data_IF_425958828709
#
_entry.id   IF_425958828709
#
_cell.length_a   1.000
_cell.length_b   1.000
_cell.length_c   1.000
_cell.angle_alpha   90.00
_cell.angle_beta   90.00
_cell.angle_gamma   90.00
#
_symmetry.space_group_name_H-M   'P 1'
#
loop_
_entity.id
_entity.type
_entity.pdbx_description
1 polymer ?
#
# COMPACT_ATOMS: atom_id res chain seq x y z
N UNK A 1 7.60 -15.66 10.96
CA UNK A 1 9.05 -14.86 10.35
C UNK A 1 10.21 -15.11 11.89
N UNK A 2 11.81 -15.21 11.41
CA UNK A 2 12.54 -15.48 12.27
C UNK A 2 12.70 -14.75 13.60
N UNK A 3 12.45 -13.40 13.43
CA UNK A 3 12.96 -12.00 13.64
C UNK A 3 11.77 -11.36 14.04
N UNK A 4 11.84 -10.74 15.39
CA UNK A 4 10.62 -9.96 15.43
C UNK A 4 11.03 -8.22 15.65
N UNK A 5 12.27 -8.09 15.18
CA UNK A 5 13.27 -6.52 15.76
C UNK A 5 14.11 -6.69 14.53
N UNK A 6 14.27 -5.76 13.49
CA UNK A 6 15.35 -6.51 12.15
C UNK A 6 15.31 -5.10 11.48
N UNK A 7 16.71 -5.25 10.54
CA UNK A 7 16.82 -4.00 9.52
C UNK A 7 15.97 -4.53 7.94
N UNK A 8 15.00 -4.20 7.86
CA UNK A 8 14.26 -5.19 6.30
C UNK A 8 15.09 -4.01 5.29
N UNK A 9 15.61 -4.80 4.45
CA UNK A 9 15.98 -4.06 3.29
C UNK A 9 14.91 -4.16 2.23
N UNK A 10 14.38 -3.56 1.53
CA UNK A 10 13.87 -3.61 -0.33
C UNK A 10 14.40 -3.76 -1.35
N UNK A 11 14.03 -4.12 -2.38
CA UNK A 11 14.30 -4.53 -3.79
C UNK A 11 15.41 -3.56 -4.06
N UNK A 12 15.41 -2.34 -3.66
CA UNK A 12 16.16 -0.69 -4.26
C UNK A 12 17.50 -1.06 -3.24
N UNK A 13 17.47 -1.48 -2.04
CA UNK A 13 18.52 -1.48 -1.32
C UNK A 13 17.77 -0.65 -0.21
N UNK A 14 17.11 -0.07 -0.27
CA UNK A 14 16.33 0.89 0.74
C UNK A 14 16.58 0.21 1.95
N UNK A 15 16.78 0.74 3.33
CA UNK A 15 16.35 0.08 4.67
C UNK A 15 15.79 0.96 5.73
N UNK A 16 15.39 0.05 5.86
CA UNK A 16 13.95 0.34 6.89
C UNK A 16 14.00 -0.91 8.13
N UNK A 17 14.07 0.07 9.88
CA UNK A 17 14.24 -0.48 10.88
C UNK A 17 12.41 -1.22 11.12
N UNK A 18 12.50 -2.33 11.20
CA UNK A 18 10.98 -2.94 11.72
C UNK A 18 11.09 -3.72 12.94
N UNK A 19 10.02 -3.67 13.48
CA UNK A 19 9.55 -4.41 14.68
C UNK A 19 8.05 -4.88 14.59
N UNK A 20 8.25 -6.33 14.77
CA UNK A 20 6.83 -7.72 14.52
C UNK A 20 6.02 -7.42 15.91
N UNK A 21 4.40 -6.95 16.13
CA UNK A 21 3.88 -7.26 17.59
C UNK A 21 3.68 -8.70 17.65
N UNK A 22 4.18 -9.02 19.03
CA UNK A 22 3.63 -10.56 19.38
C UNK A 22 2.56 -10.55 20.32
N UNK A 23 1.60 -9.53 20.32
CA UNK A 23 0.41 -9.25 20.90
C UNK A 23 -0.50 -10.73 20.76
N UNK A 24 -0.69 -11.29 22.14
CA UNK A 24 -1.62 -12.01 21.91
C UNK A 24 -3.00 -12.03 21.87
N UNK A 25 -4.05 -12.36 21.18
CA UNK A 25 -5.68 -12.20 21.08
C UNK A 25 -6.01 -12.37 22.47
N UNK A 26 -7.71 -12.33 22.81
CA UNK A 26 -8.03 -13.14 24.23
C UNK A 26 -8.05 -14.57 24.00
N UNK A 27 -7.80 -15.31 24.93
CA UNK A 27 -8.00 -16.56 25.39
C UNK A 27 -6.90 -17.03 24.26
N UNK A 28 -6.35 -17.03 23.70
CA UNK A 28 -5.09 -17.87 22.95
C UNK A 28 -3.98 -18.10 23.55
N UNK A 29 -3.17 -19.56 23.82
CA UNK A 29 -2.26 -19.58 24.45
C UNK A 29 -1.17 -18.96 23.61
N UNK A 30 0.17 -18.68 24.29
CA UNK A 30 1.39 -18.61 23.86
C UNK A 30 1.93 -19.32 22.62
N UNK A 31 1.46 -20.32 22.27
CA UNK A 31 1.95 -20.93 20.85
C UNK A 31 1.02 -20.96 20.25
N UNK A 32 -0.03 -19.82 20.10
CA UNK A 32 -0.71 -19.39 19.34
C UNK A 32 0.02 -18.97 18.42
N UNK A 33 -0.07 -19.16 16.69
CA UNK A 33 1.06 -18.57 15.62
C UNK A 33 0.60 -17.20 15.51
N UNK A 34 -0.70 -17.14 15.86
CA UNK A 34 -1.56 -15.48 15.67
C UNK A 34 -0.91 -14.32 16.70
N UNK A 35 -0.91 -12.99 16.02
CA UNK A 35 -0.69 -12.14 16.50
C UNK A 35 -2.35 -11.28 16.29
N UNK A 36 -2.02 -10.14 16.96
CA UNK A 36 -2.93 -9.52 17.02
C UNK A 36 -2.47 -7.72 17.38
N UNK A 37 -3.27 -6.56 16.52
CA UNK A 37 -3.37 -5.20 16.54
C UNK A 37 -4.30 -4.60 17.62
N UNK A 38 -5.66 -5.66 17.53
CA UNK A 38 -6.45 -5.83 18.63
C UNK A 38 -6.28 -5.94 20.10
N UNK A 39 -4.84 -6.06 20.64
CA UNK A 39 -4.33 -6.20 21.99
C UNK A 39 -5.44 -5.64 23.00
N UNK A 40 -5.11 -6.59 24.29
CA UNK A 40 -6.05 -6.26 25.22
C UNK A 40 -5.12 -6.30 26.38
N UNK A 41 -5.06 -4.89 27.09
CA UNK A 41 -4.63 -4.68 28.13
C UNK A 41 -4.74 -5.30 29.67
N UNK A 42 -4.33 -7.04 29.30
CA UNK A 42 -4.14 -7.63 30.28
C UNK A 42 -2.97 -8.42 30.94
N UNK A 43 -2.51 -8.44 31.81
CA UNK A 43 -1.48 -9.04 32.24
C UNK A 43 -0.91 -10.26 31.72
N UNK A 44 -1.61 -11.25 31.28
CA UNK A 44 -1.42 -12.43 30.49
C UNK A 44 -0.81 -12.31 29.18
N UNK A 45 -2.01 -11.17 28.19
CA UNK A 45 -1.54 -10.66 26.97
C UNK A 45 -0.28 -10.10 27.17
N UNK A 46 0.22 -9.55 27.81
CA UNK A 46 1.90 -8.90 28.22
C UNK A 46 2.59 -9.46 28.22
N UNK A 47 2.07 -10.63 29.16
CA UNK A 47 3.42 -11.88 29.50
C UNK A 47 3.72 -12.73 28.00
N UNK A 48 2.24 -13.05 27.61
CA UNK A 48 2.32 -13.80 26.47
C UNK A 48 2.98 -12.84 24.82
N UNK A 49 2.93 -11.63 25.37
CA UNK A 49 3.63 -10.87 24.10
C UNK A 49 5.04 -11.07 24.33
N UNK A 50 5.37 -10.88 25.54
CA UNK A 50 6.81 -10.96 25.90
C UNK A 50 7.60 -12.48 25.85
N UNK A 51 6.94 -13.29 26.09
CA UNK A 51 7.48 -14.60 25.87
C UNK A 51 8.01 -15.09 24.61
N UNK A 52 6.76 -14.62 24.06
CA UNK A 52 6.76 -14.56 22.67
C UNK A 52 8.21 -14.20 21.61
N UNK A 53 8.32 -12.53 22.19
CA UNK A 53 9.36 -11.70 21.49
C UNK A 53 10.74 -12.54 21.53
N UNK A 54 11.27 -12.61 20.43
CA UNK A 54 12.49 -13.66 20.08
C UNK A 54 13.49 -12.78 19.94
N UNK A 55 13.34 -11.55 19.85
CA UNK A 55 14.91 -10.79 19.82
C UNK A 55 15.56 -9.99 21.38
N UNK A 56 15.20 -10.84 22.44
CA UNK A 56 15.79 -10.45 23.95
C UNK A 56 16.80 -10.59 24.11
N UNK A 57 17.87 -11.13 23.32
CA UNK A 57 19.18 -10.93 23.50
C UNK A 57 19.70 -9.42 23.05
N UNK A 58 19.12 -8.77 22.13
CA UNK A 58 19.47 -7.32 21.74
C UNK A 58 18.38 -6.27 22.44
N UNK A 59 16.68 -6.51 22.65
CA UNK A 59 16.26 -5.76 23.40
C UNK A 59 14.93 -6.39 24.56
N UNK A 60 14.68 -5.37 25.75
CA UNK A 60 14.23 -5.87 26.42
C UNK A 60 12.96 -5.13 26.59
N UNK A 61 12.17 -4.84 25.59
CA UNK A 61 10.86 -4.23 25.57
C UNK A 61 10.24 -4.70 24.29
N UNK A 62 8.73 -4.67 24.26
CA UNK A 62 8.07 -4.99 23.32
C UNK A 62 6.87 -4.00 22.81
N UNK A 63 6.72 -3.51 21.92
CA UNK A 63 5.07 -2.79 21.59
C UNK A 63 3.61 -3.75 21.63
N UNK A 64 2.71 -3.59 22.51
CA UNK A 64 1.40 -3.53 22.77
C UNK A 64 0.84 -2.83 21.81
N UNK A 65 -0.37 -2.68 20.76
CA UNK A 65 -1.03 -1.85 20.16
C UNK A 65 -2.20 -2.80 20.59
N UNK A 66 -3.25 -1.89 21.58
CA UNK A 66 -4.11 -2.49 22.17
C UNK A 66 -5.50 -1.45 21.80
N UNK A 67 -6.70 -2.06 22.18
CA UNK A 67 -7.97 -1.29 21.87
C UNK A 67 -8.36 -2.86 21.14
N UNK A 68 -10.01 -2.20 20.86
CA UNK A 68 -10.83 -3.20 19.81
C UNK A 68 -11.03 -2.12 18.70
N UNK A 69 -10.31 -3.03 17.66
CA UNK A 69 -10.48 -1.93 16.35
C UNK A 69 -11.10 -2.89 15.19
N UNK A 70 -11.78 -2.87 14.17
CA UNK A 70 -12.59 -3.66 12.99
C UNK A 70 -13.92 -2.98 13.58
N UNK A 71 -14.44 -2.35 13.89
CA UNK A 71 -15.36 -1.71 13.94
C UNK A 71 -15.00 -0.17 15.49
N UNK A 72 -14.21 0.27 15.47
CA UNK A 72 -14.28 1.54 15.79
C UNK A 72 -14.34 1.92 17.62
N UNK A 73 -14.61 0.51 18.18
CA UNK A 73 -14.71 0.46 19.33
C UNK A 73 -13.56 1.35 20.18
N UNK A 74 -12.05 1.01 20.02
CA UNK A 74 -11.09 1.87 20.68
C UNK A 74 -10.66 1.13 22.13
N UNK A 75 -10.30 1.68 23.28
CA UNK A 75 -9.85 0.91 24.36
C UNK A 75 -10.97 1.28 25.44
N UNK A 76 -11.51 0.33 26.39
CA UNK A 76 -11.80 0.28 26.95
C UNK A 76 -11.45 1.13 28.02
N UNK A 77 -12.58 1.37 29.43
CA UNK A 77 -12.54 1.75 30.60
C UNK A 77 -11.15 0.61 31.90
N UNK A 78 -11.74 -0.39 31.36
CA UNK A 78 -10.76 -1.55 32.28
C UNK A 78 -9.41 -1.65 31.49
N UNK A 79 -9.18 -1.66 30.14
CA UNK A 79 -7.92 -1.95 29.58
C UNK A 79 -6.80 -0.44 30.23
N UNK A 80 -7.42 0.51 30.63
CA UNK A 80 -7.15 2.10 31.05
C UNK A 80 -6.79 1.54 32.39
N UNK A 81 -7.59 1.31 33.19
CA UNK A 81 -7.59 0.98 34.62
C UNK A 81 -6.41 -0.08 34.83
N UNK A 82 -6.60 -1.22 33.74
CA UNK A 82 -5.52 -1.97 33.87
C UNK A 82 -4.05 -1.67 33.27
N UNK A 83 -3.95 -0.43 32.48
CA UNK A 83 -2.13 -0.27 32.19
C UNK A 83 -1.95 0.80 33.50
N UNK A 84 -2.93 1.55 34.22
CA UNK A 84 -2.47 2.36 35.29
C UNK A 84 -1.97 1.55 36.47
N UNK A 85 -2.77 0.01 36.85
CA UNK A 85 -1.85 -0.73 37.50
C UNK A 85 -0.50 -1.32 37.33
N UNK A 86 -0.32 -2.14 36.18
CA UNK A 86 0.83 -2.66 35.59
C UNK A 86 1.99 -1.30 35.42
N UNK A 87 1.55 -0.37 35.19
CA UNK A 87 2.59 1.30 35.36
C UNK A 87 3.05 1.45 36.70
N UNK A 88 2.04 1.10 37.50
CA UNK A 88 3.10 0.98 39.37
C UNK A 88 3.55 -0.06 39.29
N UNK A 89 3.78 -1.35 38.51
CA UNK A 89 4.90 -2.53 38.32
C UNK A 89 4.02 -3.29 38.89
N UNK A 90 3.47 -4.81 39.02
CA UNK A 90 3.45 -5.97 39.52
C UNK A 90 4.39 -6.99 39.40
N UNK A 91 4.58 -7.71 40.59
CA UNK A 91 5.66 -8.88 40.75
C UNK A 91 5.47 -9.91 39.54
N UNK A 92 6.31 -9.81 38.80
CA UNK A 92 6.80 -10.98 37.89
C UNK A 92 5.96 -10.78 36.70
N UNK A 93 5.15 -9.68 36.43
CA UNK A 93 5.70 -9.07 34.91
C UNK A 93 5.96 -7.80 34.58
N UNK A 94 5.63 -7.76 33.21
CA UNK A 94 6.57 -6.18 32.31
C UNK A 94 5.73 -5.04 32.97
N UNK A 95 7.04 -4.07 33.09
CA UNK A 95 6.04 -2.70 33.49
C UNK A 95 5.74 -2.16 31.93
N UNK A 96 4.19 -1.95 32.09
CA UNK A 96 3.75 -0.96 31.10
C UNK A 96 3.38 0.43 30.91
N UNK A 97 3.91 1.00 30.16
CA UNK A 97 3.72 2.48 30.11
C UNK A 97 3.25 3.11 28.70
N UNK A 98 2.34 3.97 29.00
CA UNK A 98 1.91 4.41 26.90
C UNK A 98 2.31 5.34 26.51
N UNK A 99 2.42 4.99 25.40
CA UNK A 99 3.57 6.16 24.45
C UNK A 99 2.84 5.93 23.16
N UNK A 100 3.34 6.59 22.46
CA UNK A 100 3.02 6.65 20.49
C UNK A 100 4.21 5.97 20.52
N UNK A 101 3.79 5.35 18.90
CA UNK A 101 4.42 4.15 18.20
C UNK A 101 5.61 4.78 17.86
N UNK A 102 5.72 6.27 17.30
CA UNK A 102 7.15 6.58 16.66
C UNK A 102 8.31 7.10 17.83
N UNK A 103 7.61 7.49 19.43
CA UNK A 103 8.26 7.32 20.11
C UNK A 103 9.22 6.19 20.85
N UNK A 104 7.92 4.88 21.03
CA UNK A 104 8.56 3.72 20.52
C UNK A 104 9.77 2.81 19.65
N UNK A 105 9.29 3.25 18.73
CA UNK A 105 10.78 3.42 18.15
C UNK A 105 11.90 3.96 17.79
N UNK A 106 12.01 5.17 18.08
CA UNK A 106 12.78 6.06 18.66
C UNK A 106 13.84 5.67 19.44
N UNK A 107 13.23 5.42 20.67
CA UNK A 107 13.74 4.89 22.16
C UNK A 107 14.66 3.05 21.92
N UNK A 108 13.56 2.18 20.94
CA UNK A 108 14.37 1.33 20.36
C UNK A 108 15.28 1.29 19.21
N UNK A 109 15.44 2.04 18.44
CA UNK A 109 16.81 2.76 17.49
C UNK A 109 17.87 3.17 18.53
N UNK A 110 17.34 3.78 18.99
CA UNK A 110 19.02 4.37 19.96
C UNK A 110 19.45 3.17 21.19
N UNK A 111 18.77 2.15 21.36
CA UNK A 111 19.02 0.69 21.61
C UNK A 111 19.80 -0.21 20.78
N UNK A 112 19.52 0.21 20.07
CA UNK A 112 20.11 -1.02 18.85
C UNK A 112 21.00 -1.25 17.60
N UNK A 113 20.87 0.10 17.24
CA UNK A 113 21.14 0.67 16.27
C UNK A 113 22.97 0.28 15.60
N UNK A 114 23.19 0.47 17.04
CA UNK A 114 25.09 -0.13 17.15
C UNK A 114 25.22 -1.66 17.51
N UNK A 115 24.23 -2.41 17.93
CA UNK A 115 24.10 -3.32 18.33
C UNK A 115 24.36 -4.68 16.87
N UNK A 116 26.12 -5.31 17.01
CA UNK A 116 26.60 -6.31 15.38
C UNK A 116 25.43 -7.35 15.68
N UNK A 117 24.50 -7.72 16.65
CA UNK A 117 23.71 -8.61 16.51
C UNK A 117 22.39 -8.21 15.85
N UNK A 118 21.95 -6.89 16.04
CA UNK A 118 20.90 -6.91 15.17
C UNK A 118 20.50 -7.33 13.75
N UNK A 119 19.70 -8.37 13.22
CA UNK A 119 19.57 -9.20 12.16
C UNK A 119 19.26 -7.94 11.32
N UNK A 120 19.28 -8.55 9.82
CA UNK A 120 19.04 -8.16 8.56
C UNK A 120 18.15 -8.71 7.93
N UNK A 121 17.21 -8.51 7.17
CA UNK A 121 16.16 -9.24 6.52
C UNK A 121 15.99 -8.34 5.35
N UNK A 122 16.75 -9.09 4.06
CA UNK A 122 16.37 -8.84 2.77
C UNK A 122 14.92 -9.80 2.06
N UNK A 123 14.46 -8.97 1.07
CA UNK A 123 13.30 -9.31 0.40
C UNK A 123 11.99 -9.38 1.06
N UNK A 124 11.18 -9.92 0.71
CA UNK A 124 9.43 -9.84 1.25
C UNK A 124 9.01 -10.27 2.83
N UNK A 125 8.01 -9.77 2.92
CA UNK A 125 7.66 -9.55 4.57
C UNK A 125 6.35 -10.34 4.27
N UNK A 126 5.77 -12.11 4.12
CA UNK A 126 5.03 -12.38 3.74
C UNK A 126 3.90 -12.68 4.78
N UNK A 127 2.84 -12.67 4.00
CA UNK A 127 1.57 -12.45 5.03
C UNK A 127 0.66 -14.19 4.52
N UNK A 128 1.15 -14.98 5.04
CA UNK A 128 0.87 -16.18 4.94
C UNK A 128 -1.11 -16.47 4.67
N UNK A 129 -1.80 -15.74 5.91
CA UNK A 129 -3.36 -16.13 5.12
C UNK A 129 -3.52 -15.12 4.38
N UNK A 130 -3.31 -14.45 3.95
CA UNK A 130 -3.35 -13.40 2.87
C UNK A 130 -3.24 -13.60 1.20
N UNK A 131 -2.74 -14.61 1.18
CA UNK A 131 -1.48 -15.16 -0.49
C UNK A 131 -2.66 -14.74 -1.37
N UNK A 132 -3.81 -15.06 -1.38
CA UNK A 132 -4.75 -15.32 -2.57
C UNK A 132 -5.04 -14.48 -2.62
N UNK A 133 -4.63 -13.31 -1.92
CA UNK A 133 -4.83 -11.60 -2.48
C UNK A 133 -4.46 -11.18 -3.77
N UNK A 134 -3.08 -11.64 -3.75
CA UNK A 134 -2.32 -11.36 -5.04
C UNK A 134 -2.76 -11.70 -6.57
N UNK A 135 -3.40 -12.65 -6.36
CA UNK A 135 -3.92 -13.31 -8.02
C UNK A 135 -5.44 -13.05 -8.06
N UNK A 136 -6.51 -13.05 -6.63
CA UNK A 136 -7.61 -13.30 -6.68
C UNK A 136 -8.22 -12.36 -7.55
N UNK A 137 -9.63 -12.59 -8.34
CA UNK A 137 -9.84 -11.10 -9.49
C UNK A 137 -8.97 -10.37 -9.92
N UNK A 138 -7.97 -11.06 -10.23
CA UNK A 138 -6.94 -10.36 -11.01
C UNK A 138 -7.39 -9.24 -12.46
N UNK A 139 -8.70 -9.56 -12.84
CA UNK A 139 -9.00 -8.66 -13.43
C UNK A 139 -9.11 -7.35 -13.13
N UNK A 140 -9.57 -7.18 -11.69
CA UNK A 140 -9.85 -6.01 -11.27
C UNK A 140 -8.47 -5.22 -10.79
N UNK A 141 -8.06 -6.17 -10.34
CA UNK A 141 -6.04 -5.55 -10.42
C UNK A 141 -5.91 -5.03 -11.30
N UNK A 142 -6.15 -5.47 -12.83
CA UNK A 142 -5.64 -5.67 -13.86
C UNK A 142 -5.78 -3.79 -14.31
N UNK A 143 -6.60 -3.81 -14.10
CA UNK A 143 -7.79 -2.76 -14.49
C UNK A 143 -7.91 -1.65 -13.63
N UNK A 144 -7.52 -1.57 -12.21
CA UNK A 144 -7.59 -0.79 -11.25
C UNK A 144 -5.83 0.10 -11.83
N UNK A 145 -4.60 -0.81 -12.00
CA UNK A 145 -3.54 -0.27 -12.01
C UNK A 145 -3.59 0.10 -13.81
N UNK A 146 -4.13 -0.29 -14.56
CA UNK A 146 -4.32 0.62 -15.98
C UNK A 146 -5.54 1.99 -16.14
N UNK A 147 -5.98 1.91 -15.18
CA UNK A 147 -6.76 2.98 -15.04
C UNK A 147 -5.74 4.05 -14.01
N UNK A 148 -4.99 3.74 -13.22
CA UNK A 148 -4.14 4.63 -12.73
C UNK A 148 -2.98 5.32 -14.06
N UNK A 149 -2.59 4.15 -14.47
CA UNK A 149 -1.65 5.24 -15.50
C UNK A 149 -2.52 6.37 -16.89
N UNK A 150 -3.67 5.72 -17.04
CA UNK A 150 -4.81 6.51 -18.09
C UNK A 150 -5.00 8.08 -17.46
N UNK A 151 -5.41 8.01 -16.09
CA UNK A 151 -5.55 8.95 -15.18
C UNK A 151 -4.33 9.96 -15.02
N UNK A 152 -3.08 9.61 -14.70
CA UNK A 152 -1.83 9.87 -14.92
C UNK A 152 -1.52 10.66 -16.48
N UNK A 153 -1.64 9.77 -17.18
CA UNK A 153 -1.71 10.21 -18.76
C UNK A 153 -2.70 11.60 -18.81
N UNK A 154 -3.50 11.13 -18.66
CA UNK A 154 -4.59 12.44 -18.78
C UNK A 154 -4.35 13.53 -18.19
N UNK A 155 -3.80 13.41 -16.72
CA UNK A 155 -3.48 15.08 -15.97
C UNK A 155 -2.70 15.29 -16.57
N UNK A 156 -1.62 15.03 -17.59
CA UNK A 156 -0.20 15.25 -18.00
C UNK A 156 -0.31 15.86 -19.11
N UNK A 157 -1.22 15.21 -19.69
CA UNK A 157 -1.85 15.63 -21.45
C UNK A 157 -2.27 17.10 -20.97
N UNK A 158 -3.41 16.87 -20.42
CA UNK A 158 -4.38 18.48 -19.88
C UNK A 158 -3.86 19.47 -19.51
N UNK A 159 -2.69 19.08 -18.76
CA UNK A 159 -1.63 20.34 -18.44
C UNK A 159 -0.88 20.97 -19.88
N UNK A 160 0.09 19.94 -20.74
CA UNK A 160 0.78 20.16 -22.07
C UNK A 160 -0.39 20.76 -22.44
N UNK A 161 -1.44 20.39 -22.63
CA UNK A 161 -2.59 21.14 -23.69
C UNK A 161 -2.86 22.48 -22.97
N UNK A 162 -3.29 22.48 -22.17
CA UNK A 162 -3.02 24.81 -21.06
C UNK A 162 -2.01 25.53 -21.39
N UNK A 163 -0.99 24.66 -21.02
CA UNK A 163 0.40 25.04 -21.50
C UNK A 163 0.47 25.74 -22.56
N UNK A 164 0.13 25.14 -23.74
CA UNK A 164 0.36 25.27 -24.98
C UNK A 164 -0.24 26.90 -25.48
N UNK A 165 -1.52 26.94 -25.02
CA UNK A 165 -2.27 28.19 -24.64
C UNK A 165 -3.00 28.86 -26.18
N UNK A 166 -3.61 27.83 -26.54
CA UNK A 166 -4.24 28.06 -27.81
C UNK A 166 -5.43 27.31 -27.65
N UNK A 167 -6.21 27.82 -27.93
CA UNK A 167 -8.29 26.90 -28.13
C UNK A 167 -7.80 25.27 -27.65
N UNK A 168 -7.64 25.24 -26.59
CA UNK A 168 -7.00 23.73 -25.97
C UNK A 168 -8.00 23.29 -25.35
N UNK A 169 -8.22 21.45 -25.48
CA UNK A 169 -9.52 21.14 -24.54
C UNK A 169 -9.40 22.13 -23.02
N UNK A 170 -10.55 22.43 -22.49
CA UNK A 170 -10.38 22.32 -20.85
C UNK A 170 -10.17 21.48 -20.49
N UNK A 171 -9.40 21.63 -18.83
CA UNK A 171 -9.02 20.48 -17.87
C UNK A 171 -10.19 19.99 -17.65
N UNK A 172 -10.25 18.86 -17.82
CA UNK A 172 -11.30 17.97 -17.30
C UNK A 172 -11.31 17.27 -15.65
N UNK A 173 -11.66 18.89 -15.14
CA UNK A 173 -11.65 18.38 -13.23
C UNK A 173 -12.37 17.85 -12.94
N UNK A 174 -14.06 17.73 -13.68
CA UNK A 174 -15.25 17.00 -13.12
C UNK A 174 -15.04 15.26 -13.24
N UNK A 175 -14.91 15.16 -14.96
CA UNK A 175 -14.54 13.53 -14.96
C UNK A 175 -12.92 13.28 -14.20
N UNK A 176 -12.32 13.90 -14.04
CA UNK A 176 -10.86 13.13 -13.12
C UNK A 176 -11.26 12.89 -12.02
N UNK A 177 -12.05 14.04 -11.07
CA UNK A 177 -12.68 13.86 -9.91
C UNK A 177 -13.65 12.51 -9.58
N UNK A 178 -14.03 12.17 -10.81
CA UNK A 178 -15.54 11.34 -10.66
C UNK A 178 -14.28 9.93 -11.03
N UNK A 179 -13.44 9.97 -12.23
CA UNK A 179 -12.74 8.68 -12.21
C UNK A 179 -12.33 7.98 -11.05
N UNK A 180 -11.58 9.24 -10.47
CA UNK A 180 -10.87 8.95 -9.54
C UNK A 180 -11.27 8.52 -8.09
N UNK A 181 -12.41 9.00 -7.75
CA UNK A 181 -13.71 8.57 -6.51
C UNK A 181 -13.92 6.75 -6.69
N UNK A 182 -14.22 6.51 -8.23
CA UNK A 182 -14.08 5.67 -8.41
C UNK A 182 -13.43 4.07 -8.21
N UNK A 183 -11.87 4.73 -9.00
CA UNK A 183 -10.58 4.44 -8.62
C UNK A 183 -10.22 3.91 -7.07
N UNK A 184 -10.45 5.12 -6.33
CA UNK A 184 -10.30 4.87 -5.10
C UNK A 184 -10.90 4.31 -4.58
N UNK A 185 -12.71 4.27 -4.30
CA UNK A 185 -13.68 3.49 -3.57
C UNK A 185 -13.27 1.80 -4.04
N UNK A 186 -12.66 2.06 -5.70
CA UNK A 186 -12.59 0.15 -6.18
C UNK A 186 -11.16 -0.39 -5.30
N UNK A 187 -10.49 0.22 -4.80
CA UNK A 187 -9.12 0.14 -3.89
C UNK A 187 -9.56 -0.21 -2.36
N UNK A 188 -10.39 -0.35 -2.10
CA UNK A 188 -11.11 -0.65 -1.08
C UNK A 188 -10.47 -2.19 -0.37
N UNK A 189 -10.28 -2.54 0.66
CA UNK A 189 -9.33 -3.34 1.18
C UNK A 189 -10.14 -5.15 0.96
N UNK A 190 -11.24 -5.24 0.86
CA UNK A 190 -12.06 -6.17 0.00
C UNK A 190 -12.02 -5.81 -0.85
N UNK A 191 -12.49 -5.29 -2.04
CA UNK A 191 -12.12 -5.01 -3.14
C UNK A 191 -11.51 -5.18 -4.15
N UNK A 192 -10.11 -4.37 -3.84
CA UNK A 192 -8.74 -4.72 -4.92
C UNK A 192 -8.02 -6.14 -4.53
N UNK A 193 -8.24 -6.76 -3.22
CA UNK A 193 -8.23 -7.94 -3.15
C UNK A 193 -8.56 -9.15 -3.46
N UNK A 194 -9.67 -8.96 -3.74
CA UNK A 194 -10.69 -10.03 -4.29
C UNK A 194 -11.57 -10.88 -3.85
N UNK A 195 -11.75 -10.04 -2.02
CA UNK A 195 -12.44 -11.09 -1.12
C UNK A 195 -13.78 -10.31 -0.73
N UNK A 196 -14.09 -9.99 -1.16
CA UNK A 196 -15.82 -9.11 -2.06
C UNK A 196 -16.70 -9.95 -2.40
N UNK A 197 -18.15 -9.60 -2.49
CA UNK A 197 -18.97 -10.65 -3.29
C UNK A 197 -19.28 -10.16 -4.34
N UNK A 198 -19.49 -11.02 -5.17
CA UNK A 198 -20.18 -11.07 -6.74
C UNK A 198 -20.74 -9.94 -7.09
N UNK A 199 -21.48 -9.38 -6.54
CA UNK A 199 -22.32 -8.00 -7.13
C UNK A 199 -21.41 -7.01 -6.99
N UNK A 200 -20.30 -6.71 -5.91
CA UNK A 200 -18.91 -5.70 -6.05
C UNK A 200 -18.52 -6.12 -7.23
N UNK A 201 -17.84 -7.33 -7.77
CA UNK A 201 -17.41 -6.96 -8.62
C UNK A 201 -17.79 -7.25 -10.51
N UNK A 202 -19.37 -7.43 -10.43
CA UNK A 202 -20.09 -6.68 -11.08
C UNK A 202 -20.18 -5.72 -11.61
N UNK A 203 -20.17 -4.65 -10.58
CA UNK A 203 -20.15 -3.46 -10.65
C UNK A 203 -18.79 -2.57 -10.78
N UNK A 204 -18.08 -3.13 -9.80
CA UNK A 204 -16.30 -2.53 -10.78
C UNK A 204 -16.21 -2.67 -11.70
N UNK A 205 -16.80 -4.11 -12.50
CA UNK A 205 -16.70 -4.27 -14.31
C UNK A 205 -16.93 -3.33 -15.09
N UNK A 206 -18.13 -3.02 -14.53
CA UNK A 206 -19.14 -1.52 -15.38
C UNK A 206 -18.27 0.06 -15.08
N UNK A 207 -17.31 0.25 -13.73
CA UNK A 207 -17.14 1.47 -13.74
C UNK A 207 -15.70 1.56 -14.36
N UNK A 208 -14.91 0.30 -13.97
CA UNK A 208 -13.54 -0.14 -15.00
C UNK A 208 -13.75 0.28 -16.44
N UNK A 209 -14.73 -0.06 -17.09
CA UNK A 209 -15.27 0.15 -18.47
C UNK A 209 -15.56 1.59 -18.66
N UNK A 210 -16.12 2.20 -17.47
CA UNK A 210 -16.76 3.14 -17.93
C UNK A 210 -15.62 4.79 -18.06
N UNK A 211 -14.36 4.32 -16.83
CA UNK A 211 -13.09 4.86 -16.87
C UNK A 211 -12.10 4.45 -18.13
N UNK A 212 -11.96 3.33 -18.20
CA UNK A 212 -11.26 3.21 -19.54
C UNK A 212 -11.87 3.54 -20.65
N UNK A 213 -12.92 3.67 -20.94
CA UNK A 213 -13.96 4.34 -22.13
C UNK A 213 -13.59 6.23 -22.24
N UNK A 214 -13.67 6.46 -20.84
CA UNK A 214 -14.19 7.96 -20.52
C UNK A 214 -12.26 8.42 -20.76
N UNK A 215 -11.62 7.96 -19.91
CA UNK A 215 -9.49 8.36 -20.35
C UNK A 215 -9.35 7.98 -21.34
N UNK A 216 -9.98 7.34 -22.31
CA UNK A 216 -9.44 6.97 -23.65
C UNK A 216 -10.16 8.46 -24.65
N UNK A 217 -11.27 8.73 -24.58
CA UNK A 217 -11.51 9.41 -25.57
C UNK A 217 -11.22 10.58 -25.08
N UNK A 218 -10.79 11.08 -23.74
CA UNK A 218 -10.11 12.57 -23.24
C UNK A 218 -8.70 13.06 -23.70
N UNK A 219 -7.93 11.55 -23.38
CA UNK A 219 -5.96 11.44 -24.31
C UNK A 219 -6.37 11.24 -25.26
N UNK A 220 -7.11 10.41 -26.45
CA UNK A 220 -6.97 10.72 -27.95
C UNK A 220 -7.37 12.52 -27.89
N UNK A 221 -8.55 13.46 -27.28
CA UNK A 221 -8.67 14.59 -27.70
C UNK A 221 -7.63 15.37 -27.78
N UNK A 222 -6.55 15.04 -26.49
CA UNK A 222 -5.30 16.26 -26.20
C UNK A 222 -4.36 15.66 -27.13
N UNK A 223 -4.05 14.24 -27.29
CA UNK A 223 -3.19 14.14 -27.78
C UNK A 223 -3.18 14.46 -29.57
N UNK A 224 -4.82 14.13 -29.82
CA UNK A 224 -4.99 15.22 -31.13
C UNK A 224 -4.64 16.65 -31.35
N UNK A 225 -5.11 17.15 -30.07
CA UNK A 225 -4.76 18.84 -30.27
C UNK A 225 -3.06 18.69 -30.27
N UNK A 226 -2.12 18.19 -29.27
CA UNK A 226 -0.80 18.24 -29.16
C UNK A 226 -0.31 17.81 -30.27
N UNK A 227 -0.44 17.25 -31.41
CA UNK A 227 0.10 16.63 -33.03
C UNK A 227 -0.79 16.92 -34.07
N UNK A 228 0.18 17.78 -33.98
CA UNK A 228 0.31 18.17 -35.91
C UNK A 228 -0.21 16.61 -36.75
N UNK A 229 -1.03 16.78 -37.39
CA UNK A 229 -1.37 15.80 -38.23
C UNK A 229 -0.63 15.34 -39.46
N UNK A 230 -0.01 14.69 -39.76
CA UNK A 230 1.14 14.55 -41.35
C UNK A 230 0.75 13.41 -41.42
N UNK A 231 0.54 13.65 -42.92
CA UNK A 231 0.19 12.28 -43.78
C UNK A 231 2.04 11.26 -44.21
N UNK A 232 1.72 9.77 -43.18
CA UNK A 232 2.54 9.09 -43.54
C UNK A 232 3.75 9.16 -42.19
N UNK A 233 3.13 9.79 -41.16
CA UNK A 233 4.04 9.63 -39.53
C UNK A 233 2.73 9.02 -38.80
N UNK A 234 3.75 8.63 -37.71
CA UNK A 234 3.19 8.40 -36.46
C UNK A 234 4.17 8.83 -35.19
N UNK A 235 3.28 9.50 -34.00
CA UNK A 235 4.00 10.22 -33.15
C UNK A 235 3.62 9.33 -31.81
N UNK A 236 4.52 9.08 -31.00
CA UNK A 236 4.94 8.41 -29.97
C UNK A 236 5.32 9.42 -28.92
N UNK A 237 4.49 9.30 -28.06
CA UNK A 237 4.41 10.45 -26.70
C UNK A 237 5.52 9.31 -25.62
N UNK A 238 6.13 9.47 -25.06
CA UNK A 238 6.82 9.20 -23.70
C UNK A 238 6.09 10.04 -22.81
N UNK A 239 5.26 9.64 -21.58
CA UNK A 239 4.53 10.32 -20.87
C UNK A 239 5.44 10.31 -19.43
N UNK A 240 6.40 9.62 -19.12
CA UNK A 240 7.42 9.28 -18.01
C UNK A 240 8.39 10.61 -18.10
N UNK A 241 9.61 10.65 -16.95
CA UNK A 241 10.44 11.25 -16.97
C UNK A 241 11.82 10.96 -17.48
N UNK A 242 11.91 9.65 -18.39
CA UNK A 242 12.28 8.96 -18.95
C UNK A 242 13.18 8.84 -19.71
N UNK A 243 14.30 8.50 -20.21
CA UNK A 243 14.02 7.45 -22.02
C UNK A 243 13.77 6.07 -21.95
N UNK A 244 13.14 5.66 -22.76
CA UNK A 244 12.50 4.29 -22.86
C UNK A 244 12.50 3.58 -23.70
N UNK A 245 13.15 2.61 -24.15
CA UNK A 245 13.18 1.74 -25.38
C UNK A 245 11.82 0.18 -24.98
N UNK A 246 11.12 0.33 -25.52
CA UNK A 246 9.73 -0.60 -26.23
C UNK A 246 9.48 -0.63 -27.08
N UNK A 247 8.27 -1.73 -27.03
CA UNK A 247 7.48 -2.14 -28.75
C UNK A 247 6.11 -0.87 -28.18
N UNK A 248 6.29 -0.30 -29.84
CA UNK A 248 4.70 0.15 -30.13
C UNK A 248 3.97 -0.81 -31.22
N UNK A 249 3.15 -0.90 -30.54
CA UNK A 249 1.89 -1.21 -31.42
C UNK A 249 1.13 -0.48 -31.95
N UNK A 250 1.60 -0.44 -33.05
CA UNK A 250 1.19 0.29 -34.58
C UNK A 250 -0.46 -0.22 -35.30
N UNK A 251 -1.25 0.20 -35.82
CA UNK A 251 -2.50 -0.22 -36.59
C UNK A 251 -2.08 -0.66 -38.02
N UNK A 252 -1.95 -2.07 -38.71
CA UNK A 252 -1.12 -2.51 -39.86
C UNK A 252 -1.56 -1.81 -40.92
N UNK A 253 -0.22 -1.28 -41.41
CA UNK A 253 -0.29 -0.33 -42.67
C UNK A 253 0.46 -1.05 -43.91
N UNK A 254 -0.12 -0.96 -45.12
CA UNK A 254 0.49 -1.60 -46.25
C UNK A 254 2.10 -1.23 -46.51
N UNK A 255 2.61 -1.73 -46.31
CA UNK A 255 4.01 -2.23 -47.03
C UNK A 255 5.28 -1.42 -47.26
N UNK A 256 5.36 -0.19 -46.11
CA UNK A 256 6.77 0.26 -45.99
C UNK A 256 7.74 0.31 -44.78
N UNK A 257 8.21 0.16 -44.74
CA UNK A 257 9.28 0.56 -43.48
C UNK A 257 9.04 1.45 -42.82
N UNK A 258 8.78 1.55 -41.82
CA UNK A 258 9.50 2.92 -40.88
C UNK A 258 11.01 3.07 -40.82
N UNK A 259 11.37 4.53 -41.15
CA UNK A 259 12.48 4.56 -40.81
C UNK A 259 12.46 6.10 -39.97
N UNK A 260 13.77 5.57 -38.97
CA UNK A 260 13.88 6.44 -37.73
C UNK A 260 13.96 8.29 -38.36
N UNK A 261 12.59 8.82 -38.02
CA UNK A 261 13.20 10.34 -38.34
C UNK A 261 13.31 10.84 -36.92
N UNK A 262 15.09 11.13 -36.62
CA UNK A 262 15.56 12.01 -36.21
C UNK A 262 15.23 13.13 -36.24
#
# INVERSE_FOLDING_TARGET
>A
HPYDSFMWEGIDGSRIFTHLITTLGVGQPETSFFTTYNGMLHPDAIMGGWHRYQNKDINNDILVCFGYGDGGGGPTRDMMEMSGRMDKGIKGIPKVRQAFAGQYFDELWERVKDNKRLPEWVGELYFEYHRGTYTSMARNKRSNRKSEYAMMELELLSVLAELDGKEAPAYPKSELDRMWEMILTNQFHDILPGSSIKEVYDQTKKEYADIEKTSKELIDERLSYLTDEKEEAVTIWNTLGYERNDLVELPAFDGSALTDGV
#
